data_IF_053590502140
#
_entry.id   IF_053590502140
#
_cell.length_a   1.000
_cell.length_b   1.000
_cell.length_c   1.000
_cell.angle_alpha   90.00
_cell.angle_beta   90.00
_cell.angle_gamma   90.00
#
_symmetry.space_group_name_H-M   'P 1'
#
loop_
_entity.id
_entity.type
_entity.pdbx_description
1 polymer ?
#
# COMPACT_ATOMS: atom_id res chain seq x y z
N UNK A 1 12.16 -27.81 5.32
CA UNK A 1 10.92 -26.88 5.97
C UNK A 1 9.51 -27.41 5.19
N UNK A 2 8.85 -27.57 6.09
CA UNK A 2 7.26 -27.59 5.23
C UNK A 2 6.73 -26.26 5.25
N UNK A 3 5.50 -25.96 4.30
CA UNK A 3 5.08 -24.69 3.81
C UNK A 3 3.79 -24.88 3.48
N UNK A 4 2.95 -24.06 3.43
CA UNK A 4 1.73 -24.27 2.83
C UNK A 4 1.57 -22.30 2.56
N UNK A 5 1.23 -22.42 0.99
CA UNK A 5 1.36 -21.23 0.46
C UNK A 5 0.28 -21.52 -0.57
N UNK A 6 -0.12 -20.00 -1.01
CA UNK A 6 -1.07 -19.51 -2.63
C UNK A 6 -0.28 -19.79 -3.35
N UNK A 7 -0.47 -20.46 -4.62
CA UNK A 7 0.50 -20.54 -5.58
C UNK A 7 -0.38 -20.04 -6.88
N UNK A 8 0.41 -19.81 -8.19
CA UNK A 8 -0.40 -19.28 -9.01
C UNK A 8 0.01 -20.23 -9.83
N UNK A 9 -1.10 -20.76 -10.87
CA UNK A 9 -0.43 -21.87 -11.95
C UNK A 9 -1.05 -21.59 -13.05
N UNK A 10 -1.95 -20.48 -13.39
CA UNK A 10 -2.48 -19.71 -14.37
C UNK A 10 -3.29 -18.48 -14.30
N UNK A 11 -4.03 -18.45 -15.39
CA UNK A 11 -5.59 -17.39 -15.19
C UNK A 11 -6.36 -17.68 -14.54
N UNK A 12 -6.79 -16.92 -13.56
CA UNK A 12 -7.55 -17.13 -12.55
C UNK A 12 -7.20 -18.80 -11.74
N UNK A 13 -6.24 -19.05 -11.42
CA UNK A 13 -5.64 -20.84 -11.00
C UNK A 13 -4.78 -20.38 -9.85
N UNK A 14 -5.21 -20.08 -8.78
CA UNK A 14 -5.28 -19.72 -7.53
C UNK A 14 -5.16 -20.98 -6.60
N UNK A 15 -3.94 -21.65 -6.06
CA UNK A 15 -4.20 -23.21 -5.18
C UNK A 15 -3.36 -22.92 -3.76
N UNK A 16 -4.11 -23.33 -2.99
CA UNK A 16 -3.78 -23.27 -1.41
C UNK A 16 -2.83 -24.82 -1.77
N UNK A 17 -1.92 -24.89 -1.09
CA UNK A 17 -0.89 -25.73 -0.84
C UNK A 17 0.04 -26.59 -0.34
N UNK A 18 0.43 -27.52 0.20
CA UNK A 18 1.60 -28.02 0.84
C UNK A 18 2.37 -28.65 0.59
N UNK A 19 3.70 -28.27 0.61
CA UNK A 19 5.16 -28.84 0.22
C UNK A 19 6.19 -28.31 1.14
N UNK A 20 7.24 -29.39 0.73
CA UNK A 20 8.51 -29.17 1.76
C UNK A 20 9.21 -27.92 0.44
N UNK A 21 10.05 -26.80 1.34
CA UNK A 21 10.74 -25.87 0.62
C UNK A 21 12.20 -27.17 0.89
N UNK A 22 13.11 -26.88 -0.35
CA UNK A 22 14.54 -27.01 -0.16
C UNK A 22 15.25 -26.76 0.86
N UNK A 23 16.51 -27.05 1.21
CA UNK A 23 17.17 -26.53 2.14
C UNK A 23 17.84 -25.25 1.22
N UNK A 24 18.21 -24.56 2.21
CA UNK A 24 18.40 -23.04 2.08
C UNK A 24 19.86 -23.12 1.20
N UNK A 25 20.34 -21.95 0.14
CA UNK A 25 21.69 -22.14 0.05
C UNK A 25 22.37 -21.23 0.82
N UNK A 26 23.44 -21.02 0.66
CA UNK A 26 24.78 -20.48 1.91
C UNK A 26 24.45 -18.84 1.37
N UNK A 27 23.34 -18.43 -0.12
CA UNK A 27 23.39 -17.17 -0.11
C UNK A 27 21.72 -17.02 -0.14
N UNK A 28 20.97 -18.08 0.67
CA UNK A 28 19.48 -17.56 0.58
C UNK A 28 19.49 -17.64 2.06
N UNK A 29 17.98 -16.36 2.64
CA UNK A 29 17.77 -16.80 3.86
C UNK A 29 16.23 -17.27 3.97
N UNK A 30 15.70 -18.08 5.04
CA UNK A 30 14.85 -18.93 5.46
C UNK A 30 13.84 -17.86 6.08
N UNK A 31 12.73 -17.38 5.76
CA UNK A 31 12.08 -16.70 6.10
C UNK A 31 10.32 -17.15 7.01
N UNK A 32 10.07 -16.87 8.36
CA UNK A 32 8.27 -17.19 8.28
C UNK A 32 7.72 -15.85 7.98
N UNK A 33 6.75 -15.89 7.48
CA UNK A 33 6.04 -15.02 6.86
C UNK A 33 5.00 -14.91 8.59
N UNK A 34 4.36 -13.61 8.68
CA UNK A 34 3.22 -13.94 9.84
C UNK A 34 2.07 -13.02 9.13
N UNK A 35 2.73 -11.65 8.73
CA UNK A 35 1.39 -10.69 8.11
C UNK A 35 1.85 -10.43 6.20
N UNK A 36 0.50 -10.54 5.75
CA UNK A 36 0.78 -9.88 4.29
C UNK A 36 -0.30 -9.08 4.04
N UNK A 37 -0.42 -7.89 2.87
CA UNK A 37 -1.63 -7.66 2.98
C UNK A 37 -2.03 -8.11 0.73
N UNK A 38 -3.23 -7.90 0.70
CA UNK A 38 -3.91 -8.36 -0.70
C UNK A 38 -3.48 -6.79 -1.70
N UNK A 39 -2.96 -7.04 -2.65
CA UNK A 39 -2.67 -5.83 -3.02
C UNK A 39 -3.87 -6.28 -4.93
N UNK A 40 -4.09 -5.12 -5.01
CA UNK A 40 -4.36 -5.27 -7.01
C UNK A 40 -3.43 -5.49 -7.75
N UNK A 41 -2.12 -5.22 -7.60
CA UNK A 41 -1.21 -5.73 -8.77
C UNK A 41 -1.41 -7.38 -8.42
N UNK A 42 -1.57 -8.04 -6.90
CA UNK A 42 -1.82 -9.00 -7.08
C UNK A 42 -2.88 -10.38 -7.33
N UNK A 43 -4.27 -9.36 -7.78
CA UNK A 43 -5.49 -9.85 -8.32
C UNK A 43 -4.74 -9.48 -9.87
N UNK A 44 -4.26 -8.49 -10.10
CA UNK A 44 -3.74 -8.75 -12.04
C UNK A 44 -3.36 -9.47 -12.13
N UNK A 45 -1.88 -9.74 -11.53
CA UNK A 45 -1.09 -11.11 -11.45
C UNK A 45 -1.70 -12.65 -12.19
N UNK A 46 -3.02 -12.60 -10.88
CA UNK A 46 -3.70 -13.61 -10.96
C UNK A 46 -4.78 -13.80 -12.40
N UNK A 47 -5.70 -12.60 -12.57
CA UNK A 47 -6.16 -13.05 -13.50
C UNK A 47 -5.37 -12.40 -15.17
N UNK A 48 -4.02 -12.64 -15.09
CA UNK A 48 -3.68 -12.09 -16.21
C UNK A 48 -2.42 -13.51 -16.44
N UNK A 49 -2.12 -14.01 -15.51
CA UNK A 49 -1.40 -15.05 -15.84
C UNK A 49 -0.30 -15.15 -16.35
N UNK A 50 0.05 -15.98 -17.16
CA UNK A 50 1.24 -15.94 -18.34
C UNK A 50 1.59 -14.16 -19.10
N UNK A 51 0.42 -13.59 -19.13
CA UNK A 51 0.12 -12.46 -19.79
C UNK A 51 0.84 -11.33 -18.91
N UNK A 52 0.58 -11.36 -18.10
CA UNK A 52 1.17 -10.12 -17.03
C UNK A 52 2.94 -10.32 -16.83
N UNK A 53 3.70 -9.40 -17.14
CA UNK A 53 5.34 -9.04 -17.43
C UNK A 53 5.88 -9.48 -16.31
N UNK A 54 5.79 -10.28 -14.86
CA UNK A 54 6.27 -10.63 -13.96
C UNK A 54 6.08 -12.16 -13.61
N UNK A 55 5.18 -12.79 -14.32
CA UNK A 55 4.61 -13.99 -14.00
C UNK A 55 5.35 -14.87 -14.88
N UNK A 56 6.29 -15.84 -14.59
CA UNK A 56 6.69 -16.93 -15.70
C UNK A 56 6.09 -17.51 -16.76
N UNK A 57 6.29 -18.37 -17.86
CA UNK A 57 5.65 -18.36 -19.11
C UNK A 57 5.38 -20.14 -19.06
N UNK A 58 6.29 -20.53 -17.83
CA UNK A 58 6.09 -21.94 -17.20
C UNK A 58 5.56 -22.07 -15.86
N UNK A 59 4.73 -21.33 -15.48
CA UNK A 59 4.03 -20.98 -13.86
C UNK A 59 3.17 -22.20 -13.59
N UNK A 60 2.65 -22.83 -14.77
CA UNK A 60 1.85 -23.75 -15.08
C UNK A 60 2.62 -24.84 -14.53
N UNK A 61 3.60 -25.50 -14.97
CA UNK A 61 4.71 -26.56 -14.28
C UNK A 61 5.53 -26.14 -13.29
N UNK A 62 5.96 -24.64 -13.09
CA UNK A 62 6.89 -24.29 -11.48
C UNK A 62 5.68 -23.25 -11.33
N UNK A 63 4.56 -23.34 -10.40
CA UNK A 63 3.80 -22.54 -9.78
C UNK A 63 4.63 -21.84 -8.80
N UNK A 64 4.44 -20.04 -8.84
CA UNK A 64 4.78 -19.48 -7.97
C UNK A 64 3.88 -18.81 -6.72
N UNK A 65 4.80 -18.44 -6.03
CA UNK A 65 3.87 -18.08 -4.39
C UNK A 65 3.53 -16.59 -4.79
N UNK A 66 2.16 -16.22 -4.44
CA UNK A 66 1.80 -14.70 -4.32
C UNK A 66 1.91 -14.05 -3.10
N UNK A 67 2.28 -12.70 -3.40
CA UNK A 67 1.86 -11.98 -2.19
C UNK A 67 2.96 -11.41 -1.75
N UNK A 68 3.21 -10.03 -2.05
CA UNK A 68 4.57 -8.99 -2.15
C UNK A 68 4.25 -8.35 -0.91
N UNK A 69 3.89 -8.36 0.07
CA UNK A 69 3.83 -7.16 0.98
C UNK A 69 3.79 -7.67 2.31
N UNK A 70 4.79 -8.41 2.70
CA UNK A 70 4.81 -9.54 3.29
C UNK A 70 5.98 -8.98 5.05
N UNK A 71 5.82 -9.27 5.71
CA UNK A 71 6.43 -9.38 7.47
C UNK A 71 6.32 -11.08 7.99
N UNK A 72 7.30 -10.71 8.76
CA UNK A 72 7.67 -12.10 9.54
C UNK A 72 9.15 -12.17 10.54
N UNK A 73 9.40 -13.40 10.37
CA UNK A 73 11.14 -13.34 10.78
C UNK A 73 12.01 -14.30 10.56
N UNK A 74 12.86 -13.96 10.69
CA UNK A 74 14.02 -14.94 9.78
C UNK A 74 14.28 -15.83 10.75
N UNK A 75 13.95 -16.98 10.30
CA UNK A 75 14.56 -18.51 10.74
C UNK A 75 15.59 -18.98 10.62
N UNK A 76 16.55 -19.43 9.19
CA UNK A 76 17.58 -19.29 9.00
C UNK A 76 18.23 -18.80 8.09
N UNK A 77 19.89 -18.15 8.42
CA UNK A 77 20.67 -17.61 7.62
C UNK A 77 21.59 -17.94 6.81
N UNK A 78 21.90 -18.33 5.95
CA UNK A 78 22.93 -18.50 4.68
C UNK A 78 24.32 -18.10 5.00
N UNK A 79 25.08 -18.79 5.19
CA UNK A 79 26.55 -18.17 5.82
C UNK A 79 26.84 -16.80 4.80
N UNK A 80 26.68 -16.92 3.43
CA UNK A 80 26.46 -15.09 3.01
C UNK A 80 26.28 -13.81 3.71
N UNK A 81 25.15 -13.98 4.60
CA UNK A 81 24.84 -13.03 5.14
C UNK A 81 24.45 -12.63 6.37
N UNK A 82 25.52 -14.11 7.22
CA UNK A 82 25.26 -14.19 9.21
C UNK A 82 26.12 -13.15 9.40
N UNK A 83 26.90 -11.78 8.94
CA UNK A 83 27.45 -10.46 9.79
C UNK A 83 26.16 -9.97 9.20
N UNK A 84 24.91 -9.96 8.64
CA UNK A 84 23.88 -9.20 8.50
C UNK A 84 22.23 -9.28 8.96
N UNK A 85 22.49 -10.46 9.20
CA UNK A 85 20.87 -11.02 9.54
C UNK A 85 21.45 -12.12 10.80
N UNK A 86 20.51 -12.59 11.37
CA UNK A 86 20.62 -13.42 12.57
C UNK A 86 18.06 -13.69 12.50
N UNK A 87 18.88 -15.12 13.14
CA UNK A 87 17.64 -15.94 13.58
C UNK A 87 16.87 -15.28 14.55
N UNK A 88 15.25 -14.97 14.47
CA UNK A 88 14.49 -14.27 15.24
C UNK A 88 14.39 -12.72 15.19
N UNK A 89 15.04 -12.13 14.01
CA UNK A 89 14.80 -11.06 13.65
C UNK A 89 14.05 -10.60 13.06
N UNK A 90 13.20 -9.44 13.03
CA UNK A 90 11.69 -9.03 11.68
C UNK A 90 12.19 -8.58 10.88
N UNK A 91 11.45 -8.82 9.93
CA UNK A 91 12.03 -8.05 8.35
C UNK A 91 10.44 -7.66 7.78
N UNK A 92 10.66 -6.91 7.17
CA UNK A 92 10.41 -6.41 5.91
C UNK A 92 11.02 -6.54 4.42
N UNK A 93 10.39 -6.57 3.46
CA UNK A 93 10.54 -6.52 1.74
C UNK A 93 10.15 -5.63 1.19
N UNK A 94 11.34 -5.31 0.21
CA UNK A 94 10.95 -4.15 -1.13
C UNK A 94 11.09 -5.32 -1.69
N UNK A 95 9.98 -5.67 -2.99
CA UNK A 95 9.25 -6.32 -3.67
C UNK A 95 10.18 -6.24 -4.76
N UNK A 96 10.16 -4.81 -5.88
CA UNK A 96 10.69 -3.95 -6.96
C UNK A 96 12.19 -4.12 -6.59
N UNK A 97 12.44 -5.29 -7.12
CA UNK A 97 14.15 -5.69 -7.24
C UNK A 97 14.57 -4.82 -8.48
N UNK A 98 14.31 -5.21 -9.44
CA UNK A 98 14.96 -4.78 -10.75
C UNK A 98 16.38 -5.39 -11.18
N UNK A 99 16.69 -6.33 -10.49
CA UNK A 99 17.60 -6.85 -10.71
C UNK A 99 18.27 -7.34 -11.66
N UNK A 100 19.12 -6.52 -12.16
CA UNK A 100 20.24 -6.40 -13.59
C UNK A 100 19.46 -6.40 -14.63
N UNK A 101 18.34 -5.67 -14.40
CA UNK A 101 17.34 -5.05 -15.21
C UNK A 101 16.30 -6.64 -15.30
N UNK A 102 16.02 -7.52 -14.81
CA UNK A 102 14.85 -7.98 -14.49
C UNK A 102 13.50 -7.44 -14.19
N UNK A 103 12.69 -7.76 -14.48
CA UNK A 103 11.21 -7.98 -14.21
C UNK A 103 11.16 -8.75 -12.40
N UNK A 104 11.58 -9.83 -12.32
CA UNK A 104 11.47 -10.68 -11.59
C UNK A 104 11.17 -9.89 -9.68
N UNK A 105 10.02 -10.64 -9.52
CA UNK A 105 10.08 -9.87 -8.13
C UNK A 105 9.32 -11.06 -7.22
N UNK A 106 9.23 -11.18 -6.05
CA UNK A 106 8.79 -12.02 -4.85
C UNK A 106 7.32 -11.85 -4.84
N UNK A 107 6.42 -12.90 -5.22
CA UNK A 107 5.26 -12.61 -4.88
C UNK A 107 4.53 -12.56 -6.25
N UNK A 108 5.75 -12.73 -7.61
CA UNK A 108 5.02 -13.09 -8.95
C UNK A 108 5.50 -13.79 -9.46
N UNK A 109 7.43 -14.05 -9.26
CA UNK A 109 8.09 -14.83 -10.20
C UNK A 109 8.41 -15.93 -9.95
N UNK A 110 8.46 -15.49 -8.20
CA UNK A 110 9.80 -16.90 -7.44
C UNK A 110 8.82 -18.11 -6.79
N UNK A 111 9.17 -19.46 -7.20
CA UNK A 111 8.50 -20.46 -6.97
C UNK A 111 8.72 -20.57 -5.48
N UNK A 112 9.77 -20.39 -4.51
CA UNK A 112 9.58 -20.11 -2.98
C UNK A 112 9.54 -19.05 -2.34
N UNK A 113 9.13 -17.86 -3.24
CA UNK A 113 9.27 -16.25 -2.19
C UNK A 113 7.71 -15.38 -2.95
N UNK A 114 6.94 -15.42 -1.92
CA UNK A 114 6.30 -14.55 -1.59
C UNK A 114 4.98 -15.02 -0.55
N UNK A 115 4.48 -13.77 0.00
CA UNK A 115 4.36 -13.31 1.08
C UNK A 115 2.67 -14.16 1.65
N UNK A 116 2.07 -14.44 1.05
CA UNK A 116 0.93 -15.93 0.52
C UNK A 116 1.59 -17.25 1.23
N UNK A 117 2.15 -17.13 2.24
CA UNK A 117 3.08 -18.62 2.68
C UNK A 117 2.77 -18.60 4.00
N UNK A 118 3.59 -19.74 4.69
CA UNK A 118 3.96 -19.67 5.92
C UNK A 118 5.67 -19.53 6.31
N UNK A 119 6.36 -20.35 5.27
CA UNK A 119 7.34 -19.86 5.07
C UNK A 119 7.72 -20.11 3.85
N UNK A 120 9.10 -18.83 3.30
CA UNK A 120 9.55 -19.14 1.99
C UNK A 120 11.59 -18.41 2.05
N UNK A 121 11.71 -19.08 0.78
CA UNK A 121 13.17 -18.80 0.98
C UNK A 121 13.27 -17.39 0.02
N UNK A 122 13.76 -16.11 0.57
CA UNK A 122 14.09 -14.96 0.42
C UNK A 122 15.54 -15.60 -0.54
N UNK A 123 15.29 -14.75 -1.93
CA UNK A 123 16.63 -14.96 -3.32
C UNK A 123 17.65 -14.20 -2.76
N UNK A 124 18.62 -14.52 -3.36
CA UNK A 124 19.99 -13.68 -3.31
C UNK A 124 20.15 -12.76 -3.40
N UNK A 125 19.35 -12.32 -4.64
CA UNK A 125 19.12 -10.99 -5.27
C UNK A 125 18.28 -9.81 -3.94
N UNK A 126 17.51 -10.53 -3.34
CA UNK A 126 16.72 -9.65 -2.33
C UNK A 126 17.66 -8.35 -1.43
N UNK A 127 18.60 -9.50 -0.92
CA UNK A 127 19.91 -9.04 0.14
C UNK A 127 20.94 -8.12 -0.92
N UNK A 128 20.88 -9.08 -1.75
CA UNK A 128 21.85 -7.89 -2.63
C UNK A 128 21.73 -6.53 -2.82
N UNK A 129 20.59 -6.69 -2.91
CA UNK A 129 20.14 -5.40 -3.25
C UNK A 129 19.24 -4.42 -2.09
N UNK A 130 20.11 -5.13 -0.92
CA UNK A 130 19.43 -4.06 0.49
C UNK A 130 18.03 -4.57 0.47
N UNK A 131 16.75 -5.03 0.03
CA UNK A 131 15.51 -5.09 -0.34
C UNK A 131 15.40 -5.93 1.20
N UNK A 132 15.64 -6.96 2.03
CA UNK A 132 15.34 -7.09 2.95
C UNK A 132 16.07 -6.47 4.36
N UNK A 133 14.92 -5.69 4.62
CA UNK A 133 14.65 -4.45 5.80
C UNK A 133 14.92 -5.00 7.39
N UNK A 134 15.40 -5.11 8.20
CA UNK A 134 15.31 -4.91 9.63
C UNK A 134 13.70 -4.15 10.01
N UNK A 135 13.15 -4.59 10.68
CA UNK A 135 12.11 -3.66 11.58
C UNK A 135 12.44 -4.29 12.90
N UNK A 136 12.49 -3.24 13.29
CA UNK A 136 12.29 -3.00 14.99
C UNK A 136 11.14 -2.72 16.31
N UNK A 137 9.76 -2.35 15.08
CA UNK A 137 8.43 -2.03 15.78
C UNK A 137 7.81 -3.56 16.13
N UNK A 138 6.51 -3.16 16.64
CA UNK A 138 5.62 -4.19 17.46
C UNK A 138 4.37 -4.82 16.73
N UNK A 139 4.52 -4.33 15.97
CA UNK A 139 3.00 -4.69 14.72
C UNK A 139 3.83 -5.42 13.38
N UNK A 140 3.63 -6.99 12.88
CA UNK A 140 4.18 -7.43 11.76
C UNK A 140 2.91 -6.67 10.87
N UNK A 141 2.12 -6.44 10.95
CA UNK A 141 0.84 -5.73 10.02
C UNK A 141 1.52 -4.01 9.66
N UNK A 142 2.44 -3.88 10.42
CA UNK A 142 2.70 -2.33 10.12
C UNK A 142 4.02 -2.61 9.02
N UNK A 143 4.89 -3.71 9.73
CA UNK A 143 6.20 -3.65 8.72
C UNK A 143 5.25 -4.55 7.07
N UNK A 144 4.48 -5.30 7.13
CA UNK A 144 3.72 -5.59 5.60
C UNK A 144 3.02 -4.58 4.94
N UNK A 145 2.31 -3.19 5.54
CA UNK A 145 2.26 -2.13 5.31
C UNK A 145 3.06 -1.28 4.80
N UNK A 146 4.20 -1.47 5.07
CA UNK A 146 5.54 -0.50 4.86
C UNK A 146 5.58 -0.53 3.26
N UNK A 147 5.27 -1.51 2.65
CA UNK A 147 5.50 -2.01 1.02
C UNK A 147 4.28 -0.57 0.82
N UNK A 148 3.04 -0.96 0.85
CA UNK A 148 2.04 -0.06 -0.01
C UNK A 148 2.10 1.59 0.36
N UNK A 149 2.59 2.12 1.90
CA UNK A 149 3.24 3.24 1.99
C UNK A 149 4.24 3.45 1.21
N UNK A 150 5.13 3.06 0.93
CA UNK A 150 6.56 3.38 0.24
C UNK A 150 5.99 3.83 -0.97
N UNK A 151 5.26 3.14 -1.64
CA UNK A 151 4.68 3.57 -3.16
C UNK A 151 4.09 5.05 -3.10
N UNK A 152 3.48 5.61 -2.07
CA UNK A 152 2.59 6.73 -1.24
C UNK A 152 4.35 7.64 -0.99
N UNK A 153 4.91 7.26 -0.21
CA UNK A 153 5.86 8.33 0.07
C UNK A 153 6.28 8.41 -1.46
N UNK A 154 7.48 7.61 -2.08
CA UNK A 154 7.76 7.72 -3.48
C UNK A 154 6.84 8.71 -4.58
N UNK A 155 5.90 8.67 -4.30
CA UNK A 155 4.99 9.23 -4.95
C UNK A 155 5.25 11.02 -4.90
N UNK A 156 5.15 11.07 -3.24
CA UNK A 156 5.17 12.35 -2.64
C UNK A 156 6.48 12.80 -3.52
N UNK A 157 7.74 12.34 -3.27
CA UNK A 157 9.17 12.48 -3.44
C UNK A 157 9.22 12.21 -5.10
N UNK A 158 8.56 11.78 -6.06
CA UNK A 158 8.69 12.18 -7.10
C UNK A 158 8.02 13.67 -7.90
N UNK A 159 7.13 13.69 -7.10
CA UNK A 159 6.70 15.32 -7.48
C UNK A 159 7.73 16.49 -7.50
N UNK A 160 7.54 17.70 -7.95
CA UNK A 160 8.68 18.91 -8.41
C UNK A 160 8.21 19.76 -8.36
N UNK A 161 8.51 20.79 -7.84
CA UNK A 161 8.32 22.24 -8.44
C UNK A 161 9.32 22.78 -8.95
N UNK A 162 9.43 24.17 -9.75
CA UNK A 162 10.32 24.81 -10.15
C UNK A 162 10.37 26.03 -9.76
N UNK A 163 11.50 26.98 -10.62
CA UNK A 163 11.14 28.81 -10.34
C UNK A 163 11.39 29.28 -11.53
N UNK A 164 10.47 29.85 -11.50
CA UNK A 164 10.46 31.12 -13.04
C UNK A 164 11.99 30.94 -12.97
N UNK A 165 12.40 31.19 -14.52
CA UNK A 165 13.86 30.93 -14.92
C UNK A 165 15.06 30.03 -14.44
N UNK A 166 14.66 29.30 -14.11
CA UNK A 166 15.43 28.19 -13.93
C UNK A 166 15.02 26.90 -13.84
N UNK A 167 15.98 25.81 -14.32
CA UNK A 167 15.60 24.08 -14.85
C UNK A 167 15.70 23.47 -13.88
N UNK A 168 16.25 24.50 -12.77
CA UNK A 168 16.11 22.69 -11.60
C UNK A 168 15.15 22.65 -10.96
N UNK A 169 14.96 21.04 -10.43
CA UNK A 169 14.07 20.32 -10.06
C UNK A 169 14.21 20.70 -8.72
N UNK A 170 13.21 21.22 -7.33
CA UNK A 170 12.77 20.72 -6.48
C UNK A 170 12.03 19.72 -6.36
N UNK A 171 12.84 18.28 -6.08
CA UNK A 171 11.90 17.60 -5.69
C UNK A 171 10.99 17.69 -3.88
N UNK A 172 10.10 16.75 -4.68
CA UNK A 172 8.80 16.41 -3.24
C UNK A 172 7.38 17.35 -3.46
N UNK A 173 7.18 17.51 -2.60
CA UNK A 173 5.26 18.40 -3.08
C UNK A 173 5.84 20.33 -2.45
N UNK A 174 4.97 20.77 -2.55
CA UNK A 174 5.12 22.28 -2.13
C UNK A 174 5.11 22.19 -0.57
N UNK A 175 5.93 22.62 0.14
CA UNK A 175 6.12 23.04 2.13
C UNK A 175 5.04 24.43 1.77
N UNK A 176 4.27 24.03 2.54
CA UNK A 176 3.01 25.10 3.24
C UNK A 176 2.27 25.38 1.47
N UNK A 177 2.49 24.21 0.70
CA UNK A 177 1.37 24.56 -0.35
C UNK A 177 0.21 24.10 -0.34
N UNK A 178 -0.55 24.28 -1.29
CA UNK A 178 -2.34 23.03 -1.30
C UNK A 178 -1.87 21.80 -2.39
N UNK A 179 -2.32 20.86 -1.18
CA UNK A 179 -2.51 20.15 -1.62
C UNK A 179 -4.08 19.34 -2.25
N UNK A 180 -4.43 18.86 -3.13
CA UNK A 180 -5.52 18.12 -3.36
C UNK A 180 -4.94 16.59 -3.46
N UNK A 181 -5.95 15.72 -2.98
CA UNK A 181 -6.59 14.04 -3.37
C UNK A 181 -7.51 13.32 -3.77
N UNK A 182 -7.37 13.52 -4.95
CA UNK A 182 -8.39 13.33 -5.94
C UNK A 182 -9.13 11.47 -5.90
N UNK A 183 -10.19 10.89 -5.84
CA UNK A 183 -10.69 9.84 -5.23
C UNK A 183 -9.59 9.27 -3.87
N UNK A 184 -9.97 10.09 -3.38
CA UNK A 184 -8.61 9.93 -1.93
C UNK A 184 -9.40 9.34 -0.99
N UNK A 185 -10.28 8.98 -0.41
CA UNK A 185 -11.12 8.18 0.60
C UNK A 185 -10.95 6.65 0.46
N UNK A 186 -10.13 6.25 -0.42
CA UNK A 186 -10.17 4.81 -0.34
C UNK A 186 -8.64 4.37 0.30
N UNK A 187 -8.05 3.15 0.50
CA UNK A 187 -6.85 2.91 1.23
C UNK A 187 -5.38 3.40 1.17
N UNK A 188 -5.11 3.84 -0.04
CA UNK A 188 -4.03 4.42 -0.67
C UNK A 188 -4.05 5.92 -0.37
N UNK A 189 -5.12 6.22 -0.50
CA UNK A 189 -5.62 8.06 -0.18
C UNK A 189 -5.40 8.22 0.99
N UNK A 190 -6.10 7.23 1.92
CA UNK A 190 -6.25 7.59 3.36
C UNK A 190 -4.56 7.74 3.73
N UNK A 191 -3.62 6.49 3.24
CA UNK A 191 -2.44 6.47 3.55
C UNK A 191 -1.75 8.33 3.14
N UNK A 192 -1.86 8.30 2.09
CA UNK A 192 -1.44 9.67 1.22
C UNK A 192 -1.89 11.10 2.58
N UNK A 193 -2.98 10.91 3.01
CA UNK A 193 -3.23 11.76 3.93
C UNK A 193 -2.42 11.46 5.29
N UNK A 194 -2.65 10.57 5.78
CA UNK A 194 -1.43 10.29 7.07
C UNK A 194 -0.10 10.56 7.04
N UNK A 195 0.54 10.54 5.73
CA UNK A 195 1.76 11.00 4.75
C UNK A 195 1.99 12.48 5.33
N UNK A 196 1.25 12.67 4.08
CA UNK A 196 1.37 14.28 4.44
C UNK A 196 0.68 15.45 5.37
N UNK A 197 0.22 14.83 6.49
CA UNK A 197 0.27 15.22 8.00
C UNK A 197 1.62 15.49 8.86
N UNK A 198 2.06 14.27 8.50
CA UNK A 198 3.56 13.77 9.19
C UNK A 198 5.03 14.01 8.24
N UNK A 199 5.13 14.16 6.90
CA UNK A 199 6.19 14.41 6.59
C UNK A 199 7.47 14.83 6.60
N UNK A 200 7.95 15.81 6.08
CA UNK A 200 8.70 16.59 6.26
C UNK A 200 8.74 17.92 5.63
N UNK A 201 7.78 17.89 4.53
CA UNK A 201 7.68 19.06 3.69
C UNK A 201 5.96 19.05 3.54
N UNK A 202 5.54 19.35 4.55
CA UNK A 202 3.61 19.49 4.96
C UNK A 202 3.09 20.32 4.25
N UNK A 203 2.22 20.01 3.46
CA UNK A 203 1.30 20.99 3.03
C UNK A 203 0.46 22.22 4.02
N UNK A 204 0.22 23.56 3.45
CA UNK A 204 -0.57 23.98 4.30
C UNK A 204 -1.95 23.57 4.43
N UNK A 205 -2.70 23.64 3.69
CA UNK A 205 -3.92 23.05 2.74
C UNK A 205 -4.08 21.55 2.10
N UNK A 206 -4.48 20.46 2.91
CA UNK A 206 -5.57 19.21 2.45
C UNK A 206 -6.60 19.68 1.97
N UNK A 207 -7.06 19.20 0.83
CA UNK A 207 -8.11 18.85 0.43
C UNK A 207 -8.80 18.03 -0.31
N UNK A 208 -9.24 16.31 0.41
CA UNK A 208 -9.52 14.93 -0.18
C UNK A 208 -10.69 15.00 -0.51
N UNK A 209 -11.39 14.73 -2.13
CA UNK A 209 -12.37 14.43 -2.43
C UNK A 209 -12.77 13.12 -2.73
N UNK A 210 -13.79 12.69 -2.88
CA UNK A 210 -14.09 11.52 -3.27
C UNK A 210 -16.01 11.20 -3.76
N UNK A 211 -16.59 10.72 -4.26
CA UNK A 211 -17.91 10.28 -4.24
C UNK A 211 -18.50 9.43 -3.73
N UNK A 212 -18.26 8.82 -2.47
CA UNK A 212 -18.53 7.65 -1.53
C UNK A 212 -18.52 8.42 -0.19
N UNK A 213 -19.91 8.65 0.24
CA UNK A 213 -20.39 9.54 1.56
C UNK A 213 -19.42 8.77 2.75
N UNK A 214 -20.07 7.35 2.73
CA UNK A 214 -19.30 6.35 3.84
C UNK A 214 -18.04 6.07 4.14
N UNK A 215 -17.04 6.37 2.60
CA UNK A 215 -15.40 6.74 3.24
C UNK A 215 -15.21 7.63 3.61
N UNK A 216 -15.66 9.05 3.14
CA UNK A 216 -15.80 10.12 3.78
C UNK A 216 -15.76 10.28 5.04
N UNK A 217 -16.69 10.11 5.50
CA UNK A 217 -17.37 9.92 7.17
C UNK A 217 -16.32 9.55 7.64
N UNK A 218 -15.68 7.97 7.19
CA UNK A 218 -15.10 7.31 7.71
C UNK A 218 -13.17 7.83 8.08
N UNK A 219 -12.87 8.53 6.25
CA UNK A 219 -11.92 9.39 6.85
C UNK A 219 -11.74 10.40 7.86
N UNK A 220 -13.24 11.37 7.67
CA UNK A 220 -13.21 12.55 9.12
C UNK A 220 -12.88 11.85 10.53
N UNK A 221 -13.63 10.75 10.72
CA UNK A 221 -12.87 9.64 11.87
C UNK A 221 -11.74 9.23 12.21
N UNK A 222 -11.44 8.82 11.30
CA UNK A 222 -9.72 9.02 11.35
C UNK A 222 -8.68 9.94 11.41
N UNK A 223 -8.88 11.15 10.66
CA UNK A 223 -8.25 12.21 10.41
C UNK A 223 -8.90 13.50 10.58
N UNK A 224 -9.45 13.84 12.14
CA UNK A 224 -10.44 15.18 12.27
C UNK A 224 -9.50 16.54 11.95
N UNK A 225 -10.56 16.89 11.21
CA UNK A 225 -9.46 18.72 10.91
C UNK A 225 -9.19 19.48 11.90
N UNK A 226 -9.97 19.06 13.29
CA UNK A 226 -9.01 19.91 14.32
C UNK A 226 -7.89 19.45 14.85
N UNK A 227 -7.70 17.64 14.60
CA UNK A 227 -6.28 17.39 14.77
C UNK A 227 -5.14 18.05 13.89
N UNK A 228 -5.73 17.88 12.41
CA UNK A 228 -5.05 18.92 11.55
C UNK A 228 -4.19 19.84 11.83
N UNK A 229 -5.58 20.81 11.84
CA UNK A 229 -5.14 22.25 12.03
C UNK A 229 -4.25 22.20 13.62
N UNK A 230 -4.35 21.44 14.20
CA UNK A 230 -2.36 21.51 15.30
C UNK A 230 -1.47 21.27 15.26
N UNK A 231 -1.56 20.98 14.01
CA UNK A 231 -0.27 20.47 13.08
C UNK A 231 -0.28 21.44 11.93
N UNK A 232 -0.91 22.75 12.12
CA UNK A 232 -1.17 23.90 10.95
C UNK A 232 -1.39 23.65 9.77
N UNK A 233 -2.23 22.61 9.51
CA UNK A 233 -2.83 21.98 8.18
C UNK A 233 -4.30 22.38 8.21
N UNK A 234 -4.98 23.02 7.20
CA UNK A 234 -6.56 23.02 6.70
C UNK A 234 -6.82 21.78 6.25
N UNK A 235 -7.50 20.87 6.54
CA UNK A 235 -8.07 19.52 6.01
C UNK A 235 -9.46 19.80 5.94
N UNK A 236 -9.76 19.45 4.69
CA UNK A 236 -11.15 19.41 4.37
C UNK A 236 -11.29 18.05 3.28
N UNK A 237 -12.78 17.63 3.75
CA UNK A 237 -13.15 16.67 2.88
C UNK A 237 -14.21 16.86 2.17
N UNK A 238 -14.47 16.32 1.22
CA UNK A 238 -15.30 17.20 0.23
C UNK A 238 -16.16 15.96 -1.30
N UNK A 239 -17.45 15.87 -0.33
CA UNK A 239 -18.42 15.00 -1.13
C UNK A 239 -18.33 15.40 -2.80
N UNK A 240 -18.11 15.07 -3.93
CA UNK A 240 -17.71 15.82 -5.00
C UNK A 240 -19.50 15.09 -5.69
N UNK A 241 -19.89 13.90 -5.44
CA UNK A 241 -21.68 13.13 -5.95
C UNK A 241 -22.18 14.13 -7.00
N UNK A 242 -22.70 15.52 -6.17
CA UNK A 242 -24.06 16.74 -6.11
C UNK A 242 -23.64 17.58 -6.51
N UNK A 243 -22.03 17.91 -7.12
CA UNK A 243 -21.40 19.20 -7.35
C UNK A 243 -21.44 19.11 -8.78
N UNK A 244 -21.95 20.07 -9.60
CA UNK A 244 -22.12 20.17 -10.60
C UNK A 244 -21.11 20.47 -11.97
N UNK A 245 -20.06 21.51 -11.00
CA UNK A 245 -18.84 22.11 -11.63
C UNK A 245 -17.82 21.70 -10.44
N UNK A 246 -16.97 20.59 -10.25
CA UNK A 246 -16.09 19.95 -9.61
C UNK A 246 -15.45 21.14 -9.31
N UNK A 247 -14.36 21.31 -10.69
CA UNK A 247 -13.27 21.91 -11.00
C UNK A 247 -13.24 23.24 -10.14
N UNK A 248 -14.32 23.76 -10.46
CA UNK A 248 -14.53 25.27 -9.91
C UNK A 248 -14.63 25.28 -8.63
N UNK A 249 -15.55 24.68 -7.82
CA UNK A 249 -15.70 24.42 -6.75
C UNK A 249 -14.32 24.15 -5.75
N UNK A 250 -13.35 23.29 -6.76
CA UNK A 250 -12.16 22.61 -5.56
C UNK A 250 -11.47 24.12 -5.92
N UNK A 251 -11.28 25.23 -6.88
CA UNK A 251 -10.35 26.15 -6.96
C UNK A 251 -10.70 27.25 -6.20
N UNK A 252 -12.44 27.03 -5.29
CA UNK A 252 -12.73 28.05 -4.85
C UNK A 252 -12.27 28.01 -3.59
N UNK A 253 -11.78 26.74 -2.98
CA UNK A 253 -11.09 26.55 -2.19
C UNK A 253 -10.10 26.75 -1.34
N UNK A 254 -9.16 27.43 -2.74
CA UNK A 254 -7.80 28.07 -2.41
C UNK A 254 -7.99 29.28 -3.23
N UNK A 255 -8.90 30.16 -3.15
CA UNK A 255 -9.18 31.63 -3.57
C UNK A 255 -8.47 31.88 -5.52
N UNK A 256 -9.39 30.80 -6.09
CA UNK A 256 -9.10 30.61 -7.33
C UNK A 256 -7.62 30.57 -7.71
N UNK A 257 -6.49 30.61 -6.72
CA UNK A 257 -5.40 30.41 -7.66
C UNK A 257 -4.79 29.00 -7.86
N UNK A 258 -5.41 27.96 -7.83
CA UNK A 258 -5.32 26.62 -7.60
C UNK A 258 -4.63 25.48 -6.97
N UNK A 259 -4.29 24.41 -6.90
CA UNK A 259 -3.44 23.61 -6.23
C UNK A 259 -2.09 23.62 -6.60
N UNK A 260 -0.83 23.67 -5.49
CA UNK A 260 -0.15 23.14 -6.22
C UNK A 260 0.61 21.99 -6.60
N UNK A 261 0.11 21.37 -5.65
CA UNK A 261 -0.05 19.41 -5.56
C UNK A 261 -1.60 18.35 -5.90
N UNK A 262 -1.51 18.08 -6.81
CA UNK A 262 -2.71 17.28 -7.44
C UNK A 262 -2.36 15.28 -7.19
N UNK A 263 -3.10 14.72 -6.30
CA UNK A 263 -2.49 12.84 -6.71
C UNK A 263 -3.60 12.71 -7.19
N UNK A 264 -3.69 11.95 -8.05
CA UNK A 264 -4.88 11.30 -8.90
C UNK A 264 -4.99 9.84 -8.05
N UNK A 265 -6.17 9.46 -7.07
CA UNK A 265 -6.36 7.82 -6.43
C UNK A 265 -6.69 6.81 -7.03
N UNK A 266 -7.49 7.21 -8.65
CA UNK A 266 -8.53 5.99 -9.33
C UNK A 266 -7.87 6.48 -10.86
N UNK A 267 -8.14 5.31 -11.40
CA UNK A 267 -7.73 5.80 -12.88
C UNK A 267 -9.10 5.90 -13.88
N UNK A 268 -9.77 6.67 -13.58
CA UNK A 268 -10.84 7.18 -14.08
C UNK A 268 -10.94 8.63 -14.47
N UNK A 269 -10.97 8.43 -16.25
CA UNK A 269 -10.50 9.67 -16.69
C UNK A 269 -10.93 11.02 -16.45
N UNK A 270 -12.34 11.13 -15.95
CA UNK A 270 -12.88 12.74 -15.59
C UNK A 270 -12.28 13.10 -14.31
N UNK A 271 -11.26 12.42 -13.64
CA UNK A 271 -10.83 12.63 -12.31
C UNK A 271 -9.84 13.44 -12.98
N UNK A 272 -8.78 12.42 -13.88
CA UNK A 272 -7.57 13.13 -14.31
C UNK A 272 -7.43 14.19 -14.86
N UNK A 273 -8.70 14.78 -15.91
CA UNK A 273 -8.89 15.86 -16.20
C UNK A 273 -9.56 16.69 -15.46
N UNK A 274 -10.24 16.47 -14.14
CA UNK A 274 -10.37 17.41 -12.97
C UNK A 274 -9.08 18.17 -12.34
N UNK A 275 -7.70 16.75 -12.46
CA UNK A 275 -6.95 16.98 -11.64
C UNK A 275 -6.10 17.94 -12.42
N UNK A 276 -5.68 18.10 -13.66
CA UNK A 276 -5.44 19.59 -14.82
C UNK A 276 -6.05 20.45 -14.57
N UNK A 277 -7.17 20.66 -14.44
CA UNK A 277 -8.23 22.01 -14.48
C UNK A 277 -7.92 22.63 -13.10
N UNK A 278 -7.16 22.00 -11.72
CA UNK A 278 -7.70 22.41 -10.87
C UNK A 278 -5.79 23.06 -10.41
N UNK A 279 -4.59 22.85 -10.92
CA UNK A 279 -3.48 22.82 -11.28
C UNK A 279 -3.55 24.76 -11.09
N UNK A 280 -2.67 24.75 -9.86
CA UNK A 280 -2.25 25.96 -10.02
C UNK A 280 -1.13 26.60 -10.61
N UNK A 281 0.12 27.65 -10.20
CA UNK A 281 1.20 27.43 -11.27
C UNK A 281 1.98 26.72 -10.41
N UNK A 282 3.29 26.07 -11.61
CA UNK A 282 4.28 25.11 -11.29
C UNK A 282 3.34 24.05 -10.66
N UNK A 283 2.13 23.77 -11.15
CA UNK A 283 1.60 22.75 -10.38
C UNK A 283 1.96 21.61 -10.79
N UNK A 284 2.26 20.66 -9.69
CA UNK A 284 2.63 18.80 -10.18
C UNK A 284 0.81 18.24 -9.88
N UNK A 285 0.79 17.19 -11.08
CA UNK A 285 -0.16 16.20 -11.08
C UNK A 285 0.36 14.91 -10.90
N UNK A 286 0.19 14.30 -9.83
CA UNK A 286 0.74 13.10 -9.72
C UNK A 286 -0.29 11.93 -9.89
N UNK A 287 0.47 11.21 -10.81
CA UNK A 287 -1.10 10.08 -11.44
C UNK A 287 -0.36 8.63 -10.67
N UNK A 288 -1.17 8.93 -9.60
CA UNK A 288 -0.93 7.56 -8.76
C UNK A 288 -1.53 6.36 -9.08
N UNK A 289 -2.91 6.44 -9.51
CA UNK A 289 -3.65 5.22 -10.16
C UNK A 289 -2.65 4.28 -10.92
N UNK A 290 -2.88 2.97 -11.32
CA UNK A 290 -2.54 1.75 -11.77
C UNK A 290 -3.15 1.57 -12.81
N UNK A 291 -3.34 2.15 -13.95
CA UNK A 291 -4.65 1.83 -14.91
C UNK A 291 -4.73 0.18 -15.76
N UNK A 292 -5.50 -0.98 -15.93
CA UNK A 292 -5.71 -1.89 -16.24
C UNK A 292 -5.40 -2.29 -17.95
N UNK A 293 -6.05 -0.81 -18.27
CA UNK A 293 -5.60 -0.65 -19.81
C UNK A 293 -4.46 0.04 -20.33
N UNK A 294 -3.73 -0.78 -21.37
CA UNK A 294 -2.82 0.08 -21.59
C UNK A 294 -3.05 1.28 -22.06
N UNK A 295 -4.15 1.19 -22.96
CA UNK A 295 -4.87 2.72 -24.12
C UNK A 295 -5.02 3.56 -23.16
N UNK A 296 -5.14 3.89 -21.99
CA UNK A 296 -6.03 4.70 -20.93
C UNK A 296 -5.49 5.95 -21.04
N UNK A 297 -6.10 6.89 -21.06
CA UNK A 297 -5.72 8.34 -21.80
C UNK A 297 -6.50 9.75 -21.38
N UNK A 298 -5.91 10.71 -21.09
CA UNK A 298 -6.93 11.93 -20.55
C UNK A 298 -6.61 13.21 -21.65
N UNK A 299 -7.67 14.09 -21.42
CA UNK A 299 -7.21 15.41 -22.29
C UNK A 299 -6.45 16.51 -21.05
N UNK A 300 -5.17 16.52 -21.14
CA UNK A 300 -4.50 17.33 -20.69
C UNK A 300 -4.80 18.88 -21.71
N UNK A 301 -4.82 19.80 -20.59
CA UNK A 301 -4.28 21.34 -20.88
C UNK A 301 -2.85 21.85 -21.49
N UNK A 302 -2.55 21.71 -22.64
CA UNK A 302 -1.15 21.96 -23.00
C UNK A 302 -0.36 23.73 -22.66
N UNK A 303 -1.71 24.54 -22.54
CA UNK A 303 -2.18 25.57 -22.47
C UNK A 303 -1.30 26.06 -21.25
N UNK A 304 -1.50 24.93 -20.20
CA UNK A 304 -1.02 25.41 -18.78
C UNK A 304 0.46 24.45 -18.60
N UNK A 305 0.54 23.44 -19.38
CA UNK A 305 1.83 23.11 -19.28
C UNK A 305 2.93 24.18 -20.00
N UNK A 306 2.51 25.44 -21.38
CA UNK A 306 3.56 25.97 -21.63
C UNK A 306 3.46 27.30 -20.20
N UNK A 307 2.66 27.83 -20.28
CA UNK A 307 2.25 28.71 -19.36
C UNK A 307 1.89 29.16 -18.06
N UNK A 308 1.85 28.31 -17.44
CA UNK A 308 1.63 28.12 -15.65
C UNK A 308 2.73 26.89 -15.49
N UNK A 309 3.60 26.42 -16.53
CA UNK A 309 4.79 25.60 -16.17
C UNK A 309 4.45 24.32 -15.23
N UNK A 310 2.89 23.37 -15.37
CA UNK A 310 2.12 22.73 -14.86
C UNK A 310 3.19 21.46 -15.14
N UNK A 311 3.43 20.13 -14.36
CA UNK A 311 4.14 18.94 -14.43
C UNK A 311 3.26 17.79 -14.37
N UNK A 312 3.59 16.70 -15.06
CA UNK A 312 2.82 15.69 -14.64
C UNK A 312 3.71 14.28 -14.69
N UNK A 313 3.85 14.06 -13.19
CA UNK A 313 4.26 12.68 -12.80
C UNK A 313 3.55 11.57 -12.29
N UNK A 314 4.27 10.52 -12.46
CA UNK A 314 3.99 9.61 -12.18
C UNK A 314 4.81 8.64 -11.80
N UNK A 315 4.49 7.07 -11.03
CA UNK A 315 5.47 6.33 -9.85
C UNK A 315 4.70 4.38 -10.44
N UNK A 316 5.42 4.00 -10.44
CA UNK A 316 5.22 2.57 -10.13
C UNK A 316 6.09 1.86 -9.20
N UNK A 317 5.30 1.85 -7.84
CA UNK A 317 5.83 1.73 -6.37
C UNK A 317 7.12 3.05 -5.76
N UNK A 318 7.09 2.45 -4.66
CA UNK A 318 7.97 2.85 -4.05
C UNK A 318 9.73 2.38 -4.13
N UNK A 319 10.72 2.81 -3.93
CA UNK A 319 12.22 2.33 -3.86
C UNK A 319 12.50 2.05 -2.63
N UNK A 320 14.05 1.29 -2.28
CA UNK A 320 14.16 0.92 -0.90
C UNK A 320 14.13 1.85 0.00
N UNK A 321 14.77 3.01 -0.32
CA UNK A 321 14.69 4.15 0.85
C UNK A 321 13.32 4.71 1.42
N UNK A 322 12.30 5.03 -0.23
CA UNK A 322 11.14 5.35 0.76
C UNK A 322 10.16 4.15 1.40
N UNK A 323 10.41 3.25 1.29
CA UNK A 323 10.43 2.42 2.47
C UNK A 323 10.93 1.95 3.84
N UNK A 324 12.57 2.32 3.69
CA UNK A 324 12.59 2.59 5.06
C UNK A 324 12.34 3.97 5.77
N UNK A 325 12.05 4.98 5.04
CA UNK A 325 10.88 5.91 5.55
C UNK A 325 9.95 5.52 6.44
N UNK A 326 9.03 4.57 5.59
CA UNK A 326 7.74 4.09 6.03
C UNK A 326 8.21 3.05 7.47
N UNK A 327 9.35 2.43 7.35
CA UNK A 327 9.03 1.92 8.44
C UNK A 327 9.63 2.66 9.55
N UNK A 328 10.64 3.83 9.30
CA UNK A 328 11.69 4.67 10.63
C UNK A 328 10.07 5.14 11.31
N UNK A 329 9.04 6.11 9.94
CA UNK A 329 8.20 6.59 10.59
C UNK A 329 6.42 5.90 11.55
N UNK A 330 6.59 4.58 11.17
CA UNK A 330 5.79 3.71 11.69
C UNK A 330 6.29 3.44 13.23
N UNK A 331 7.54 3.25 13.31
CA UNK A 331 8.71 2.81 14.73
C UNK A 331 8.31 4.26 15.35
N UNK A 332 8.47 5.06 14.76
CA UNK A 332 7.83 6.21 15.82
C UNK A 332 6.75 6.75 15.91
N UNK A 333 6.08 6.07 15.43
CA UNK A 333 4.20 6.36 15.70
C UNK A 333 4.35 7.59 15.32
N UNK A 334 5.37 8.16 13.66
CA UNK A 334 4.36 8.86 13.38
C UNK A 334 3.65 9.41 11.93
N UNK A 335 3.20 7.69 11.40
CA UNK A 335 2.03 7.85 10.50
C UNK A 335 1.77 5.84 11.20
N UNK A 336 0.64 5.85 10.63
CA UNK A 336 0.18 4.49 11.05
C UNK A 336 -0.78 3.94 10.13
N UNK A 337 -0.01 3.09 9.53
CA UNK A 337 -0.53 2.47 8.02
C UNK A 337 -1.99 1.60 7.99
N UNK A 338 -2.38 1.24 9.47
CA UNK A 338 -3.89 0.88 9.72
C UNK A 338 -5.15 1.52 8.79
N UNK A 339 -4.77 2.78 9.16
CA UNK A 339 -5.84 3.68 8.41
C UNK A 339 -6.07 2.99 6.65
N UNK A 340 -5.24 2.04 6.27
CA UNK A 340 -5.00 1.57 4.70
C UNK A 340 -6.69 0.34 5.10
N UNK A 341 -6.38 0.15 6.18
CA UNK A 341 -7.20 -1.65 6.79
C UNK A 341 -8.34 -1.58 6.89
N UNK A 342 -9.36 -2.74 6.30
CA UNK A 342 -10.67 -3.14 6.68
C UNK A 342 -10.85 -4.19 6.83
N UNK A 343 -10.40 -4.99 6.52
CA UNK A 343 -10.46 -6.56 6.62
C UNK A 343 -9.07 -7.39 7.48
N UNK A 344 -9.38 -8.16 7.87
CA UNK A 344 -8.62 -9.12 8.12
C UNK A 344 -9.01 -10.90 8.25
N UNK A 345 -7.90 -11.38 7.85
CA UNK A 345 -8.13 -12.91 7.74
C UNK A 345 -6.70 -14.27 7.81
N UNK A 346 -7.10 -15.25 7.65
CA UNK A 346 -6.12 -16.50 7.79
C UNK A 346 -5.69 -16.48 6.12
N UNK A 347 -4.47 -17.29 6.26
CA UNK A 347 -4.21 -17.74 4.90
C UNK A 347 -4.84 -18.49 4.02
N UNK A 348 -6.14 -18.95 4.28
CA UNK A 348 -7.10 -20.11 3.98
C UNK A 348 -7.88 -19.15 2.70
N UNK A 349 -7.96 -17.75 3.44
CA UNK A 349 -8.92 -16.84 3.11
C UNK A 349 -8.17 -16.37 1.88
N UNK A 350 -6.75 -16.37 1.63
CA UNK A 350 -6.09 -15.24 0.70
C UNK A 350 -6.61 -15.42 -0.80
N UNK A 351 -6.82 -16.58 -1.14
CA UNK A 351 -6.72 -17.11 -3.12
C UNK A 351 -8.20 -16.53 -3.17
N UNK A 352 -9.08 -17.02 -2.32
CA UNK A 352 -10.52 -15.97 -2.79
C UNK A 352 -10.23 -14.46 -2.75
N UNK A 353 -10.11 -14.48 -1.56
CA UNK A 353 -10.14 -12.95 -1.84
C UNK A 353 -9.39 -12.34 -2.71
N UNK A 354 -7.87 -12.80 -2.89
CA UNK A 354 -7.44 -11.99 -4.33
C UNK A 354 -8.46 -12.04 -5.58
N UNK A 355 -9.21 -13.30 -5.97
CA UNK A 355 -9.59 -13.75 -7.46
C UNK A 355 -11.04 -12.40 -6.98
N UNK A 356 -11.62 -12.10 -5.98
CA UNK A 356 -12.67 -11.55 -5.92
C UNK A 356 -12.48 -10.11 -5.13
N UNK A 357 -10.84 -9.72 -4.94
CA UNK A 357 -10.56 -7.82 -5.06
C UNK A 357 -11.54 -6.73 -5.04
N UNK A 358 -11.76 -6.86 -6.43
CA UNK A 358 -12.73 -5.99 -6.96
C UNK A 358 -14.02 -5.50 -6.58
N UNK A 359 -14.51 -6.80 -6.36
CA UNK A 359 -15.65 -7.01 -5.57
C UNK A 359 -16.26 -6.67 -4.04
N UNK A 360 -15.15 -6.85 -3.10
CA UNK A 360 -14.73 -6.62 -2.36
C UNK A 360 -14.84 -4.81 -1.53
N UNK A 361 -15.65 -4.08 -0.69
CA UNK A 361 -15.27 -3.02 -0.09
C UNK A 361 -13.84 -2.73 -0.33
N UNK A 362 -13.52 -0.95 -0.64
CA UNK A 362 -12.13 -1.11 -0.95
C UNK A 362 -11.75 -1.12 0.77
N UNK A 363 -10.23 -0.78 0.88
CA UNK A 363 -9.05 -1.13 1.90
C UNK A 363 -8.51 -2.41 1.78
N UNK A 364 -7.38 -2.31 2.14
CA UNK A 364 -5.89 -3.45 2.54
C UNK A 364 -6.88 -4.73 3.33
N UNK A 365 -6.75 -5.66 2.94
CA UNK A 365 -7.01 -6.89 3.20
C UNK A 365 -5.77 -7.63 4.07
N UNK A 366 -5.55 -7.58 5.36
CA UNK A 366 -4.45 -8.37 6.28
C UNK A 366 -4.60 -9.53 6.28
N UNK A 367 -3.85 -10.61 5.46
CA UNK A 367 -3.73 -12.30 6.13
C UNK A 367 -2.29 -12.39 7.01
N UNK A 368 -3.14 -12.84 8.41
CA UNK A 368 -2.36 -13.73 8.90
C UNK A 368 -2.03 -15.33 8.50
N UNK A 369 -0.18 -15.25 8.52
CA UNK A 369 -0.48 -17.14 7.33
C UNK A 369 -0.30 -17.78 8.56
N UNK A 370 -0.60 -17.41 9.69
CA UNK A 370 -0.25 -18.65 10.98
C UNK A 370 -1.73 -19.25 11.40
N UNK A 371 -2.35 -18.61 10.94
CA UNK A 371 -3.63 -18.71 11.48
C UNK A 371 -5.10 -19.11 10.61
N UNK A 372 -6.31 -19.65 11.05
CA UNK A 372 -7.48 -20.04 10.58
C UNK A 372 -8.31 -19.24 10.32
N UNK A 373 -8.83 -17.95 9.71
CA UNK A 373 -9.82 -17.13 9.93
C UNK A 373 -10.47 -16.81 8.53
N UNK A 374 -11.54 -16.78 8.55
CA UNK A 374 -12.64 -16.53 7.54
C UNK A 374 -12.13 -14.58 7.18
N UNK A 375 -11.82 -14.12 6.04
CA UNK A 375 -11.60 -12.54 6.05
C UNK A 375 -13.13 -12.06 6.13
N UNK A 376 -12.84 -11.11 7.19
CA UNK A 376 -13.61 -10.51 8.08
C UNK A 376 -13.60 -9.05 7.77
N UNK A 377 -14.64 -7.97 7.80
CA UNK A 377 -14.36 -6.75 7.71
C UNK A 377 -14.40 -6.36 9.21
N UNK A 378 -12.99 -5.27 9.60
CA UNK A 378 -13.31 -4.74 10.74
C UNK A 378 -14.31 -4.64 11.85
N UNK A 379 -15.44 -3.49 11.20
CA UNK A 379 -16.55 -3.06 11.24
C UNK A 379 -18.17 -4.29 11.79
N UNK A 380 -17.26 -5.54 11.26
CA UNK A 380 -18.15 -7.07 11.43
C UNK A 380 -17.80 -7.51 12.78
N UNK A 381 -16.73 -7.05 13.38
CA UNK A 381 -15.93 -7.86 14.69
C UNK A 381 -17.49 -7.72 15.67
N UNK A 382 -18.42 -6.66 15.75
CA UNK A 382 -18.79 -5.92 17.20
C UNK A 382 -20.09 -7.31 16.47
N UNK A 383 -20.86 -7.74 15.25
CA UNK A 383 -21.80 -8.80 14.81
C UNK A 383 -21.40 -10.02 15.33
N UNK A 384 -20.06 -10.29 14.78
CA UNK A 384 -19.71 -11.84 14.81
C UNK A 384 -19.45 -11.94 16.49
N UNK A 385 -18.93 -11.17 17.46
CA UNK A 385 -18.75 -11.32 18.67
C UNK A 385 -19.52 -11.37 19.35
N UNK A 386 -20.86 -11.17 18.76
CA UNK A 386 -22.37 -12.32 19.36
C UNK A 386 -22.14 -13.87 19.77
N UNK A 387 -21.31 -14.39 18.92
CA UNK A 387 -21.36 -15.62 18.29
C UNK A 387 -20.04 -16.50 18.83
N UNK A 388 -18.95 -15.74 18.65
CA UNK A 388 -17.37 -15.82 18.62
C UNK A 388 -16.82 -14.85 19.72
N UNK A 389 -16.65 -15.09 20.75
CA UNK A 389 -16.07 -14.09 22.12
C UNK A 389 -14.59 -13.71 21.44
N UNK A 390 -13.57 -14.20 20.84
CA UNK A 390 -12.41 -13.59 20.32
C UNK A 390 -12.97 -12.65 19.01
N UNK A 391 -14.14 -12.19 18.38
CA UNK A 391 -14.07 -11.14 17.63
C UNK A 391 -15.19 -10.10 18.60
N UNK A 392 -15.71 -10.12 19.80
CA UNK A 392 -16.16 -9.38 20.41
C UNK A 392 -14.56 -8.65 21.47
N UNK A 393 -13.45 -9.22 21.37
CA UNK A 393 -12.77 -8.88 22.26
C UNK A 393 -11.86 -8.21 21.16
N UNK A 394 -11.59 -8.40 19.64
CA UNK A 394 -10.72 -7.53 18.26
C UNK A 394 -12.17 -6.19 18.40
N UNK A 395 -13.38 -6.25 18.55
CA UNK A 395 -13.97 -4.87 18.52
C UNK A 395 -13.89 -3.93 19.56
N UNK A 396 -13.80 -4.47 20.42
CA UNK A 396 -13.18 -3.49 21.56
C UNK A 396 -12.02 -3.15 21.54
N UNK A 397 -10.89 -3.55 20.83
CA UNK A 397 -9.59 -3.18 20.75
C UNK A 397 -9.60 -2.03 19.69
N UNK A 398 -10.22 -2.77 18.14
CA UNK A 398 -10.20 -1.85 17.46
C UNK A 398 -10.89 -0.52 17.72
N UNK A 399 -12.06 -0.55 18.52
CA UNK A 399 -13.10 0.48 18.54
C UNK A 399 -12.22 1.44 19.63
N UNK A 400 -11.58 1.03 20.35
CA UNK A 400 -10.45 2.03 21.15
C UNK A 400 -9.29 2.87 20.73
N UNK A 401 -9.23 2.26 18.90
CA UNK A 401 -8.46 2.74 17.95
C UNK A 401 -9.07 3.39 16.85
N UNK A 402 -10.37 3.80 17.05
CA UNK A 402 -10.99 4.70 16.07
C UNK A 402 -11.58 4.03 14.71
N UNK A 403 -11.60 2.45 15.54
CA UNK A 403 -12.38 2.16 14.44
C UNK A 403 -11.09 1.00 13.47
N UNK A 404 -9.86 0.99 13.81
CA UNK A 404 -8.69 0.89 13.16
C UNK A 404 -7.99 -0.54 13.96
N UNK A 405 -7.51 -1.15 13.02
CA UNK A 405 -6.49 -2.39 13.36
C UNK A 405 -5.29 -1.41 14.36
N UNK A 406 -5.16 -2.61 15.25
CA UNK A 406 -4.08 -1.94 16.05
C UNK A 406 -3.07 -2.95 16.68
N UNK A 407 -1.60 -3.17 16.98
CA UNK A 407 -0.72 -3.87 17.60
C UNK A 407 -1.36 -4.67 18.70
N UNK A 408 -1.98 -4.07 19.80
CA UNK A 408 -2.99 -4.73 20.99
C UNK A 408 -3.90 -6.06 19.78
N UNK A 409 -4.45 -5.79 19.04
CA UNK A 409 -5.49 -6.73 18.30
C UNK A 409 -4.62 -7.88 17.84
N UNK A 410 -3.80 -7.58 16.68
CA UNK A 410 -3.00 -8.34 16.07
C UNK A 410 -2.05 -9.17 17.35
N UNK A 411 -1.52 -8.88 18.48
CA UNK A 411 -1.20 -9.36 19.11
C UNK A 411 -2.06 -10.84 19.72
N UNK A 412 -3.34 -10.24 20.28
CA UNK A 412 -4.58 -11.22 20.76
C UNK A 412 -4.65 -11.48 19.80
N UNK A 413 -5.10 -11.52 18.36
CA UNK A 413 -5.24 -12.77 16.96
C UNK A 413 -4.36 -13.62 17.24
N UNK A 414 -2.95 -13.60 17.25
CA UNK A 414 -1.89 -14.73 16.75
C UNK A 414 -1.68 -15.24 17.95
N UNK A 415 -2.19 -15.13 19.42
CA UNK A 415 -2.13 -15.57 20.77
C UNK A 415 -3.37 -16.48 20.75
N UNK A 416 -4.35 -16.21 20.43
CA UNK A 416 -5.22 -16.63 20.73
C UNK A 416 -6.54 -17.56 19.81
N UNK A 417 -6.23 -16.84 18.64
CA UNK A 417 -6.61 -17.73 17.79
C UNK A 417 -6.54 -19.30 16.95
N UNK A 418 -7.20 -19.90 16.44
CA UNK A 418 -6.75 -21.24 16.03
C UNK A 418 -5.29 -21.19 15.30
N UNK A 419 -4.22 -22.27 15.50
CA UNK A 419 -3.10 -22.07 15.05
C UNK A 419 -3.16 -22.86 13.70
N UNK A 420 -2.48 -22.89 12.90
CA UNK A 420 -2.46 -23.72 11.65
C UNK A 420 -0.95 -24.69 11.30
#
# INVERSE_FOLDING_TARGET
MRTRAVRLYGKNDLRMEEFDLPEIKQDEILVQVISDSICMSTYKAAILGTDHKRVPKDVAENPVIIGHEMAGNIVEVGAKWRDQFKPGQKFSMQPALNYKGSMDSPGYSYRYCGGAATYVIMPQEVMELGCLLPYEGDGYYNASLAEPMSCIIGAYHASYHTSMGSYEHRMGIAEGGKLAILAGAGPMGLGAVDYALHCDRKPGMIVVSDVDEQRLKRAEVIFPAEEAKKLGIDLIFVNTRNIEDVSGYLRNLTGGTGFDDVFVYAPVKPVVEQGDRILGRDGCLNFFAGPTDVNFSALINFYNVHYNSSHIVGTTGGNTNDMIESLRMTERNQIDPAVMVTHVGGLDSAAEATLRLPEAPAGKKLIYTNIYMELTAIDEFELKGKINPHFAKLAEMTKKNRGLWCTEAEKYLLENWGKQ
#
